data_IF_782619040928
#
_entry.id   IF_782619040928
#
_cell.length_a   1.000
_cell.length_b   1.000
_cell.length_c   1.000
_cell.angle_alpha   90.00
_cell.angle_beta   90.00
_cell.angle_gamma   90.00
#
_symmetry.space_group_name_H-M   'P 1'
#
loop_
_entity.id
_entity.type
_entity.pdbx_description
1 polymer ?
#
# COMPACT_ATOMS: atom_id res chain seq x y z
N UNK A 1 -5.53 15.65 3.65
CA UNK A 1 -4.60 14.72 4.27
C UNK A 1 -5.73 13.09 3.69
N UNK A 2 -4.95 12.51 3.05
CA UNK A 2 -5.00 10.97 2.45
C UNK A 2 -5.46 9.77 3.71
N UNK A 3 -4.72 10.49 4.89
CA UNK A 3 -5.32 9.21 6.33
C UNK A 3 -6.41 9.14 6.26
N UNK A 4 -7.29 10.59 6.23
CA UNK A 4 -8.98 10.78 6.42
C UNK A 4 -9.13 9.74 5.72
N UNK A 5 -8.85 9.92 3.99
CA UNK A 5 -9.81 9.33 3.23
C UNK A 5 -9.74 7.62 3.28
N UNK A 6 -8.64 7.23 3.24
CA UNK A 6 -8.14 5.42 3.76
C UNK A 6 -8.72 5.07 5.03
N UNK A 7 -9.01 5.72 6.39
CA UNK A 7 -10.72 5.53 7.49
C UNK A 7 -11.75 5.54 6.24
N UNK A 8 -12.22 6.41 6.01
CA UNK A 8 -13.41 7.19 5.22
C UNK A 8 -14.01 5.87 4.58
N UNK A 9 -13.23 5.62 3.74
CA UNK A 9 -13.04 4.02 2.96
C UNK A 9 -13.68 2.84 3.69
N UNK A 10 -12.46 2.54 4.65
CA UNK A 10 -12.31 1.22 5.55
C UNK A 10 -14.08 1.46 6.52
N UNK A 11 -14.42 2.49 7.04
CA UNK A 11 -15.37 2.81 8.08
C UNK A 11 -16.49 2.18 7.26
N UNK A 12 -16.37 1.29 6.17
CA UNK A 12 -17.83 1.11 5.35
C UNK A 12 -17.48 -0.77 5.62
N UNK A 13 -18.56 -1.52 6.62
CA UNK A 13 -18.06 -2.71 7.10
C UNK A 13 -17.55 -3.32 6.47
N UNK A 14 -18.51 -3.46 4.68
CA UNK A 14 -18.41 -4.29 3.59
C UNK A 14 -17.13 -4.35 3.17
N UNK A 15 -16.29 -2.92 2.87
CA UNK A 15 -15.05 -2.67 3.03
C UNK A 15 -13.89 -3.16 3.59
N UNK A 16 -14.73 -2.82 4.92
CA UNK A 16 -13.44 -3.48 5.83
C UNK A 16 -12.91 -4.99 5.65
N UNK A 17 -14.12 -5.39 6.14
CA UNK A 17 -14.53 -7.08 5.62
C UNK A 17 -13.78 -7.61 4.31
N UNK A 18 -13.73 -7.13 3.39
CA UNK A 18 -13.70 -7.87 1.79
C UNK A 18 -11.70 -7.59 1.96
N UNK A 19 -11.30 -6.31 2.59
CA UNK A 19 -10.01 -5.88 2.46
C UNK A 19 -9.60 -6.73 3.64
N UNK A 20 -9.58 -7.28 4.72
CA UNK A 20 -9.42 -8.17 5.83
C UNK A 20 -9.53 -9.49 5.34
N UNK A 21 -10.13 -9.80 4.75
CA UNK A 21 -10.06 -11.13 3.95
C UNK A 21 -8.99 -11.29 2.70
N UNK A 22 -9.06 -10.12 1.75
CA UNK A 22 -7.83 -10.25 0.72
C UNK A 22 -5.87 -10.37 1.33
N UNK A 23 -6.64 -9.84 2.69
CA UNK A 23 -5.24 -9.59 3.46
C UNK A 23 -4.84 -10.34 3.87
N UNK A 24 -5.70 -11.53 4.56
CA UNK A 24 -5.66 -13.01 4.84
C UNK A 24 -5.28 -14.13 3.62
N UNK A 25 -5.72 -13.80 2.56
CA UNK A 25 -5.75 -14.78 1.28
C UNK A 25 -4.99 -13.67 0.29
N UNK A 26 -3.81 -13.80 0.12
CA UNK A 26 -3.22 -13.00 -1.17
C UNK A 26 -3.34 -13.62 -1.92
N UNK A 27 -3.87 -13.06 -3.37
CA UNK A 27 -4.21 -13.73 -4.31
C UNK A 27 -5.50 -14.49 -4.61
N UNK A 28 -6.54 -13.83 -3.65
CA UNK A 28 -7.99 -14.38 -3.60
C UNK A 28 -8.62 -14.19 -4.99
N UNK A 29 -9.26 -14.90 -5.46
CA UNK A 29 -10.31 -14.49 -6.51
C UNK A 29 -11.38 -14.22 -6.27
N UNK A 30 -12.18 -13.35 -7.38
CA UNK A 30 -13.50 -12.63 -7.44
C UNK A 30 -14.35 -13.84 -6.44
N UNK A 31 -14.43 -15.40 -7.53
CA UNK A 31 -15.28 -15.74 -7.16
C UNK A 31 -15.38 -16.49 -5.69
N UNK A 32 -14.18 -16.85 -5.24
CA UNK A 32 -13.86 -16.65 -3.58
C UNK A 32 -13.69 -16.08 -2.47
N UNK A 33 -13.61 -14.60 -3.26
CA UNK A 33 -14.49 -13.40 -1.96
C UNK A 33 -15.90 -13.24 -2.15
N UNK A 34 -16.41 -13.63 -3.34
CA UNK A 34 -18.21 -13.81 -3.22
C UNK A 34 -18.68 -14.98 -2.18
N UNK A 35 -17.97 -15.97 -2.43
CA UNK A 35 -18.10 -17.14 -1.33
C UNK A 35 -17.88 -17.50 0.04
N UNK A 36 -16.89 -16.52 0.04
CA UNK A 36 -16.45 -16.45 2.00
C UNK A 36 -17.71 -15.02 2.56
N UNK A 37 -17.75 -14.10 1.87
CA UNK A 37 -18.40 -12.57 2.34
C UNK A 37 -20.20 -12.91 2.24
N UNK A 38 -20.61 -12.63 3.06
CA UNK A 38 -22.26 -12.64 3.07
C UNK A 38 -22.61 -11.25 2.33
N UNK A 39 -22.04 -10.95 1.52
CA UNK A 39 -22.45 -9.40 0.99
C UNK A 39 -23.80 -9.45 -0.05
N UNK A 40 -24.39 -8.76 0.15
CA UNK A 40 -25.71 -9.04 -0.89
C UNK A 40 -25.55 -8.51 -1.95
N UNK A 41 -25.29 -9.41 -3.02
CA UNK A 41 -25.21 -9.70 -4.79
C UNK A 41 -25.32 -8.28 -4.87
N UNK A 42 -24.22 -7.47 -5.57
CA UNK A 42 -24.19 -6.56 -6.61
C UNK A 42 -23.27 -5.49 -6.48
N UNK A 43 -21.95 -5.54 -5.09
CA UNK A 43 -21.40 -4.27 -4.37
C UNK A 43 -19.98 -4.63 -4.66
N UNK A 44 -19.49 -5.91 -4.53
CA UNK A 44 -18.89 -6.67 -4.43
C UNK A 44 -17.65 -6.00 -5.09
N UNK A 45 -18.00 -5.62 -6.63
CA UNK A 45 -17.08 -5.17 -7.65
C UNK A 45 -17.13 -3.64 -7.31
N UNK A 46 -18.04 -2.73 -6.57
CA UNK A 46 -17.94 -1.60 -6.86
C UNK A 46 -16.81 -1.07 -5.15
N UNK A 47 -16.82 -2.37 -4.38
CA UNK A 47 -16.27 -2.02 -2.89
C UNK A 47 -14.69 -2.58 -3.67
N UNK A 48 -14.25 -3.48 -4.27
CA UNK A 48 -12.74 -3.73 -4.82
C UNK A 48 -12.20 -2.43 -5.73
N UNK A 49 -13.37 -1.91 -6.52
CA UNK A 49 -12.39 -0.46 -7.04
C UNK A 49 -12.60 0.89 -6.41
N UNK A 50 -13.38 0.51 -4.97
CA UNK A 50 -13.10 1.80 -4.34
C UNK A 50 -11.63 1.68 -3.40
N UNK A 51 -11.10 0.59 -3.05
CA UNK A 51 -10.22 -0.37 -2.39
C UNK A 51 -8.92 -0.02 -3.54
N UNK A 52 -9.47 -0.98 -4.95
CA UNK A 52 -8.15 -0.20 -5.55
C UNK A 52 -7.83 1.23 -5.52
N UNK A 53 -8.68 1.59 -5.61
CA UNK A 53 -8.80 3.52 -5.86
C UNK A 53 -7.82 3.85 -5.20
N UNK A 54 -7.85 3.16 -3.96
CA UNK A 54 -7.70 4.01 -2.48
C UNK A 54 -5.95 3.66 -2.36
N UNK A 55 -5.46 2.62 -3.00
CA UNK A 55 -4.62 1.91 -2.90
C UNK A 55 -4.57 0.90 -2.18
N UNK A 56 -5.70 0.69 -1.09
CA UNK A 56 -5.41 -0.62 -0.11
C UNK A 56 -5.07 -2.09 -0.79
N UNK A 57 -5.90 -2.57 -1.83
CA UNK A 57 -5.71 -3.12 -2.72
C UNK A 57 -4.66 -3.35 -3.96
N UNK A 58 -4.13 -3.98 -4.44
CA UNK A 58 -3.78 -4.53 -5.75
C UNK A 58 -4.62 -5.91 -6.86
N UNK A 59 -5.05 -5.81 -8.14
CA UNK A 59 -5.57 -6.82 -8.46
C UNK A 59 -4.41 -6.86 -9.96
N UNK A 60 -4.21 -8.21 -9.99
CA UNK A 60 -3.47 -8.53 -11.38
C UNK A 60 -4.25 -9.78 -11.66
N UNK A 61 -4.41 -9.59 -13.51
CA UNK A 61 -4.47 -11.00 -14.48
C UNK A 61 -3.88 -11.67 -14.12
N UNK A 62 -4.38 -13.25 -13.90
CA UNK A 62 -3.16 -14.29 -14.10
C UNK A 62 -4.52 -15.62 -14.33
N UNK A 63 -3.49 -15.65 -16.44
CA UNK A 63 -4.53 -16.46 -17.22
C UNK A 63 -6.23 -15.68 -17.21
N UNK A 64 -6.99 -16.03 -17.17
CA UNK A 64 -8.32 -16.17 -16.92
C UNK A 64 -8.97 -15.31 -15.94
N UNK A 65 -8.17 -15.40 -14.87
CA UNK A 65 -8.70 -15.18 -13.53
C UNK A 65 -7.87 -13.79 -13.11
N UNK A 66 -8.84 -12.74 -12.07
CA UNK A 66 -8.42 -11.80 -12.00
C UNK A 66 -8.34 -12.13 -9.98
N UNK A 67 -7.25 -12.01 -9.68
CA UNK A 67 -6.25 -12.00 -8.22
C UNK A 67 -5.90 -10.50 -7.70
N UNK A 68 -6.85 -10.40 -6.16
CA UNK A 68 -6.29 -9.74 -5.26
C UNK A 68 -5.68 -9.63 -4.86
N UNK A 69 -4.89 -8.55 -4.04
CA UNK A 69 -3.73 -8.40 -2.91
C UNK A 69 -3.48 -7.36 -2.43
N UNK A 70 -3.13 -7.75 -1.08
CA UNK A 70 -3.02 -6.47 0.16
C UNK A 70 -2.23 -5.71 -0.97
N UNK A 71 -2.31 -4.10 -1.16
CA UNK A 71 -1.52 -3.39 -1.52
C UNK A 71 0.07 -3.78 -0.33
N UNK A 72 0.87 -4.35 -1.24
CA UNK A 72 2.02 -4.50 -0.34
C UNK A 72 1.95 -5.69 0.70
N UNK A 73 2.53 -6.97 0.53
CA UNK A 73 3.19 -7.08 1.59
C UNK A 73 2.68 -7.78 2.70
N UNK A 74 0.93 -7.84 2.63
CA UNK A 74 0.26 -7.90 4.02
C UNK A 74 0.55 -6.50 5.30
N UNK A 75 1.55 -5.67 4.71
CA UNK A 75 1.49 -4.30 6.04
C UNK A 75 0.49 -3.26 5.07
N UNK A 76 -0.12 -2.54 5.97
CA UNK A 76 -0.76 -1.15 6.01
C UNK A 76 0.07 -0.57 5.26
N UNK A 77 -0.66 0.79 4.38
CA UNK A 77 0.39 1.92 4.61
C UNK A 77 1.12 2.38 5.57
N UNK A 78 0.67 2.67 6.59
CA UNK A 78 1.00 3.26 7.82
C UNK A 78 1.91 2.07 8.32
N UNK A 79 1.77 1.14 8.12
CA UNK A 79 3.02 0.07 8.50
C UNK A 79 4.31 0.35 7.96
N UNK A 80 4.11 0.56 6.32
CA UNK A 80 5.31 0.51 5.04
C UNK A 80 5.70 1.78 5.64
N UNK A 81 4.90 3.51 5.94
CA UNK A 81 5.38 4.52 6.45
C UNK A 81 6.43 4.25 7.21
N UNK A 82 5.90 3.50 8.40
CA UNK A 82 6.82 3.88 9.63
C UNK A 82 8.29 2.79 9.45
N UNK A 83 8.13 1.69 9.02
CA UNK A 83 9.09 1.10 8.04
C UNK A 83 10.23 1.84 7.52
N UNK A 84 9.89 2.96 6.65
CA UNK A 84 10.62 3.74 5.77
C UNK A 84 11.23 5.01 6.75
N UNK A 85 10.06 5.38 7.70
CA UNK A 85 11.13 6.08 8.84
C UNK A 85 12.44 4.91 9.24
N UNK A 86 12.06 4.38 10.23
CA UNK A 86 12.81 3.27 10.68
C UNK A 86 14.02 3.34 9.74
N UNK A 87 14.27 2.34 8.75
CA UNK A 87 15.10 2.70 7.70
C UNK A 87 16.11 3.96 7.31
N UNK A 88 15.35 4.84 7.27
CA UNK A 88 16.19 6.37 6.74
C UNK A 88 16.89 6.78 8.40
N UNK A 89 16.35 6.21 9.57
CA UNK A 89 16.98 6.76 10.43
C UNK A 89 18.10 5.85 10.87
N UNK A 90 17.81 4.40 10.57
CA UNK A 90 19.31 3.84 10.73
C UNK A 90 20.31 3.86 9.89
N UNK A 91 19.74 3.96 8.52
CA UNK A 91 20.07 4.26 7.35
C UNK A 91 20.08 5.72 6.34
N UNK A 92 20.82 6.74 7.26
CA UNK A 92 20.55 7.93 6.61
C UNK A 92 21.44 7.85 5.54
N UNK A 93 20.42 8.10 4.14
CA UNK A 93 21.08 8.77 2.67
C UNK A 93 20.38 7.32 1.93
N UNK A 94 20.16 6.66 2.45
CA UNK A 94 19.41 5.30 1.77
C UNK A 94 18.91 5.60 0.23
N UNK A 95 18.56 4.92 -0.86
CA UNK A 95 17.61 5.06 -1.98
C UNK A 95 16.77 4.35 -2.20
N UNK A 96 15.92 5.51 -2.83
CA UNK A 96 14.47 4.13 -3.01
C UNK A 96 15.04 3.02 -3.77
N UNK A 97 15.66 2.59 -4.35
CA UNK A 97 16.17 1.14 -4.40
C UNK A 97 16.15 0.19 -3.64
N UNK A 98 17.12 1.01 -2.56
CA UNK A 98 18.09 0.08 -1.61
C UNK A 98 16.43 0.41 -0.23
N UNK A 99 15.45 1.16 -0.19
CA UNK A 99 14.87 0.88 0.59
C UNK A 99 13.47 -0.10 0.48
N UNK A 100 13.67 -0.34 -1.69
CA UNK A 100 12.20 -1.15 -2.00
C UNK A 100 12.76 -2.25 -1.26
N UNK A 101 14.33 -2.43 -1.47
CA UNK A 101 14.79 -3.77 -2.09
C UNK A 101 14.31 -4.88 -0.01
N UNK A 102 14.93 -3.46 0.66
CA UNK A 102 14.87 -3.88 2.32
C UNK A 102 13.62 -4.05 2.59
N UNK A 103 12.94 -3.65 2.05
CA UNK A 103 11.09 -3.91 2.27
C UNK A 103 10.58 -4.87 1.60
N UNK A 104 11.20 -5.65 0.51
CA UNK A 104 11.08 -6.41 -0.10
C UNK A 104 9.44 -5.77 -0.92
N UNK A 105 9.59 -4.47 -1.52
CA UNK A 105 8.14 -3.75 -2.09
C UNK A 105 9.04 -2.84 -3.32
N UNK A 106 8.12 -2.92 -4.64
CA UNK A 106 8.31 -2.50 -5.62
C UNK A 106 8.73 -0.55 -5.28
N UNK A 107 9.78 -0.47 -6.14
CA UNK A 107 10.20 1.03 -6.25
C UNK A 107 8.98 1.85 -6.67
N UNK A 108 8.25 1.47 -7.17
CA UNK A 108 6.65 2.44 -6.95
C UNK A 108 6.46 2.91 -5.78
N UNK A 109 5.75 1.51 -5.38
CA UNK A 109 5.43 2.09 -3.63
C UNK A 109 6.10 2.54 -2.67
N UNK A 110 8.02 2.84 -3.09
CA UNK A 110 8.70 3.88 -2.12
C UNK A 110 8.11 4.64 -2.69
N UNK A 111 8.34 5.02 -3.73
CA UNK A 111 8.11 6.45 -5.04
C UNK A 111 7.10 6.95 -3.91
N UNK A 112 5.84 6.20 -3.67
CA UNK A 112 4.56 6.62 -3.51
C UNK A 112 5.01 7.61 -1.73
N UNK A 113 5.57 6.51 -1.06
CA UNK A 113 5.65 7.06 0.34
C UNK A 113 6.93 7.81 0.44
N UNK A 114 7.80 8.13 -0.17
CA UNK A 114 8.95 9.13 -0.55
C UNK A 114 8.51 10.51 -0.41
N UNK A 115 7.33 10.58 -1.59
CA UNK A 115 6.28 11.58 -1.99
C UNK A 115 5.66 12.73 -1.28
N UNK A 116 4.91 11.04 -0.59
CA UNK A 116 4.00 11.59 0.94
C UNK A 116 4.43 12.34 1.90
N UNK A 117 5.79 11.66 2.18
CA UNK A 117 7.05 12.22 3.60
C UNK A 117 7.90 13.23 3.00
N UNK A 118 7.99 14.00 1.92
CA UNK A 118 8.39 15.38 0.93
C UNK A 118 7.00 15.96 1.19
N UNK A 119 5.90 15.83 0.92
CA UNK A 119 4.81 17.13 1.29
C UNK A 119 4.52 16.68 3.08
N UNK A 120 4.95 16.65 3.60
CA UNK A 120 4.55 16.77 5.20
C UNK A 120 5.69 17.07 6.02
N UNK A 121 7.17 17.00 4.65
CA UNK A 121 8.60 17.63 5.44
C UNK A 121 9.08 16.77 6.33
N UNK A 122 8.95 15.46 6.50
CA UNK A 122 9.61 14.72 6.97
C UNK A 122 10.53 13.99 6.75
N UNK A 123 10.99 13.81 5.20
CA UNK A 123 12.50 13.81 4.35
C UNK A 123 12.37 14.48 3.61
N UNK A 124 13.85 14.85 3.78
CA UNK A 124 14.64 15.25 2.25
C UNK A 124 15.27 14.48 1.52
N UNK A 125 15.38 15.27 -0.11
CA UNK A 125 16.29 14.23 -0.98
C UNK A 125 17.47 15.40 -1.18
N UNK A 126 18.46 14.65 -1.25
CA UNK A 126 19.99 15.09 -2.24
C UNK A 126 20.23 13.93 -3.07
N UNK A 127 20.63 15.04 -4.37
CA UNK A 127 20.61 14.24 -5.29
C UNK A 127 22.69 14.04 -5.18
N UNK A 128 22.81 12.82 -5.88
CA UNK A 128 24.26 12.29 -5.22
C UNK A 128 24.15 11.62 -7.20
N UNK A 129 24.80 12.46 -8.15
CA UNK A 129 24.92 11.47 -9.32
C UNK A 129 23.62 11.45 -9.63
N UNK A 130 24.11 9.71 -10.33
CA UNK A 130 22.59 9.18 -11.40
C UNK A 130 21.43 8.83 -10.00
N UNK A 131 22.03 8.86 -8.82
CA UNK A 131 21.06 8.43 -7.48
C UNK A 131 20.22 9.41 -6.58
N UNK A 132 19.38 9.49 -6.16
CA UNK A 132 18.99 10.60 -4.70
C UNK A 132 18.94 9.41 -3.53
N UNK A 133 19.76 9.99 -2.98
CA UNK A 133 19.76 9.90 -1.40
C UNK A 133 19.26 10.48 -0.49
N UNK A 134 17.93 9.84 0.40
CA UNK A 134 17.22 10.29 1.41
C UNK A 134 17.42 10.53 2.44
N UNK A 135 17.12 11.02 3.41
CA UNK A 135 17.58 11.67 4.82
C UNK A 135 16.33 11.95 5.21
N UNK A 136 15.44 10.76 6.68
CA UNK A 136 14.78 11.45 7.33
C UNK A 136 14.98 13.09 8.48
N UNK A 137 13.56 14.01 8.52
CA UNK A 137 14.17 14.90 8.84
C UNK A 137 13.09 14.98 10.08
N UNK A 138 13.72 14.69 11.53
CA UNK A 138 13.00 14.73 12.68
C UNK A 138 12.53 15.78 12.42
N UNK A 139 10.58 16.00 13.46
CA UNK A 139 9.92 16.82 13.68
C UNK A 139 11.30 17.15 15.39
#
# INVERSE_FOLDING_TARGET
MRYEEEEKILRNPNRQEIYEVIKKNPGITYSDLKSQLSVKNGTLSHHLTKLEKAGLIVSRKLGIYRRFYPAVGGRSPREIEEEIKRLLMEHPGMSQSGIASALNVTRQVINYHINKLLKKRQVIIRRSGRSSKIYFRGT
#
